data_IF_814558031603
#
_entry.id   IF_814558031603
#
_cell.length_a   1.000
_cell.length_b   1.000
_cell.length_c   1.000
_cell.angle_alpha   90.00
_cell.angle_beta   90.00
_cell.angle_gamma   90.00
#
_symmetry.space_group_name_H-M   'P 1'
#
loop_
_entity.id
_entity.type
_entity.pdbx_description
1 polymer ?
#
# COMPACT_ATOMS: atom_id res chain seq x y z
N UNK A 1 19.61 -18.64 30.05
CA UNK A 1 18.41 -19.54 29.38
C UNK A 1 17.92 -18.65 28.41
N UNK A 2 18.28 -18.54 26.79
CA UNK A 2 17.73 -17.57 26.10
C UNK A 2 16.48 -18.20 25.93
N UNK A 3 14.93 -17.70 25.91
CA UNK A 3 14.21 -18.35 25.19
C UNK A 3 14.37 -18.13 23.48
N UNK A 4 13.57 -19.20 22.54
CA UNK A 4 13.23 -19.38 21.41
C UNK A 4 12.94 -18.25 21.09
N UNK A 5 13.76 -17.51 19.50
CA UNK A 5 12.88 -16.00 18.83
C UNK A 5 11.44 -16.27 18.56
N UNK A 6 10.27 -15.55 19.18
CA UNK A 6 8.82 -15.75 18.88
C UNK A 6 9.36 -15.67 16.93
N UNK A 7 8.16 -16.24 17.17
CA UNK A 7 7.40 -17.08 15.34
C UNK A 7 6.64 -15.67 15.07
N UNK A 8 6.82 -14.42 15.45
CA UNK A 8 5.46 -13.48 15.51
C UNK A 8 5.69 -12.80 14.64
N UNK A 9 6.52 -12.47 13.71
CA UNK A 9 6.88 -11.74 12.17
C UNK A 9 7.08 -12.90 11.16
N UNK A 10 6.70 -13.82 10.69
CA UNK A 10 7.07 -14.56 10.01
C UNK A 10 5.78 -14.83 8.84
N UNK A 11 4.48 -15.10 8.96
CA UNK A 11 3.46 -15.38 8.93
C UNK A 11 2.90 -14.11 7.49
N UNK A 12 2.81 -12.55 8.29
CA UNK A 12 2.70 -11.47 7.17
C UNK A 12 3.85 -11.66 5.89
N UNK A 13 4.82 -11.63 5.91
CA UNK A 13 5.88 -11.54 4.85
C UNK A 13 5.73 -13.06 3.83
N UNK A 14 5.08 -13.88 4.27
CA UNK A 14 4.99 -14.96 3.35
C UNK A 14 3.67 -15.46 2.93
N UNK A 15 2.99 -14.64 3.35
CA UNK A 15 1.48 -14.30 2.53
C UNK A 15 1.47 -13.77 1.66
N UNK A 16 2.23 -12.53 1.78
CA UNK A 16 2.69 -11.24 0.80
C UNK A 16 3.39 -11.82 -0.05
N UNK A 17 4.23 -12.52 0.12
CA UNK A 17 5.03 -13.16 -1.16
C UNK A 17 4.89 -14.25 -2.03
N UNK A 18 3.52 -14.64 -1.17
CA UNK A 18 2.50 -15.84 -2.49
C UNK A 18 1.57 -15.32 -2.74
N UNK A 19 1.21 -14.47 -2.69
CA UNK A 19 0.37 -12.86 -3.60
C UNK A 19 0.74 -12.30 -4.59
N UNK A 20 2.20 -11.94 -4.06
CA UNK A 20 2.79 -11.16 -5.38
C UNK A 20 3.82 -12.56 -6.57
N UNK A 21 3.84 -13.65 -6.09
CA UNK A 21 4.15 -14.76 -7.02
C UNK A 21 3.16 -15.07 -7.69
N UNK A 22 1.97 -14.73 -7.81
CA UNK A 22 0.69 -15.00 -8.22
C UNK A 22 0.47 -13.73 -9.52
N UNK A 23 0.92 -12.46 -8.74
CA UNK A 23 0.90 -11.07 -9.56
C UNK A 23 2.03 -11.49 -10.70
N UNK A 24 3.47 -12.07 -10.63
CA UNK A 24 4.31 -12.22 -11.16
C UNK A 24 4.27 -12.79 -12.59
N UNK A 25 3.31 -14.04 -12.10
CA UNK A 25 2.84 -14.71 -13.04
C UNK A 25 1.86 -14.77 -13.96
N UNK A 26 0.87 -13.42 -13.82
CA UNK A 26 -0.24 -13.02 -14.44
C UNK A 26 -1.78 -13.77 -13.37
N UNK A 27 -1.35 -14.39 -12.49
CA UNK A 27 -2.29 -15.00 -11.87
C UNK A 27 -3.23 -13.98 -11.44
N UNK A 28 -3.64 -12.36 -11.90
CA UNK A 28 -4.40 -11.77 -11.31
C UNK A 28 -5.50 -11.82 -10.02
N UNK A 29 -6.55 -12.79 -10.62
CA UNK A 29 -7.66 -13.16 -10.08
C UNK A 29 -7.16 -13.99 -8.79
N UNK A 30 -6.34 -14.43 -8.88
CA UNK A 30 -5.60 -15.34 -7.36
C UNK A 30 -4.88 -14.60 -6.92
N UNK A 31 -3.79 -13.59 -7.32
CA UNK A 31 -2.89 -12.64 -6.63
C UNK A 31 -3.91 -11.75 -5.81
N UNK A 32 -5.35 -11.07 -6.04
CA UNK A 32 -6.22 -10.40 -5.92
C UNK A 32 -6.98 -11.11 -4.40
N UNK A 33 -7.44 -11.98 -4.91
CA UNK A 33 -8.09 -13.23 -3.86
C UNK A 33 -7.33 -13.16 -2.81
N UNK A 34 -5.45 -13.44 -2.62
CA UNK A 34 -4.86 -13.70 -1.68
C UNK A 34 -4.36 -12.32 -1.07
N UNK A 35 -4.18 -11.37 -1.60
CA UNK A 35 -4.08 -9.93 -0.86
C UNK A 35 -5.24 -9.74 0.02
N UNK A 36 -6.58 -9.79 -0.46
CA UNK A 36 -7.83 -9.56 0.17
C UNK A 36 -8.34 -10.43 1.77
N UNK A 37 -7.36 -12.08 1.28
CA UNK A 37 -7.25 -12.56 2.75
C UNK A 37 -6.37 -12.49 3.71
N UNK A 38 -5.56 -11.79 3.32
CA UNK A 38 -3.91 -11.02 4.00
C UNK A 38 -5.02 -10.10 4.77
N UNK A 39 -5.40 -9.08 4.06
CA UNK A 39 -5.85 -7.93 4.61
C UNK A 39 -7.30 -7.86 5.77
N UNK A 40 -7.91 -8.81 5.13
CA UNK A 40 -9.31 -9.19 6.04
C UNK A 40 -8.57 -10.13 6.97
N UNK A 41 -7.31 -10.95 7.37
CA UNK A 41 -6.85 -11.50 8.62
C UNK A 41 -6.14 -10.20 9.03
N UNK A 42 -5.77 -9.28 8.91
CA UNK A 42 -5.43 -8.30 9.41
C UNK A 42 -6.51 -7.35 10.44
N UNK A 43 -7.70 -7.40 9.99
CA UNK A 43 -8.89 -6.77 10.04
C UNK A 43 -8.78 -7.61 11.77
N UNK A 44 -8.53 -8.74 11.84
CA UNK A 44 -9.23 -9.50 12.95
C UNK A 44 -8.86 -9.69 14.33
N UNK A 45 -9.79 -9.74 15.05
CA UNK A 45 -9.27 -9.53 16.47
C UNK A 45 -7.93 -10.67 17.07
N UNK A 46 -6.95 -9.74 17.33
CA UNK A 46 -5.64 -10.48 17.64
C UNK A 46 -4.58 -10.63 16.71
N UNK A 47 -4.90 -9.79 15.41
CA UNK A 47 -3.73 -9.86 14.38
C UNK A 47 -2.55 -9.21 14.81
N UNK A 48 -1.14 -9.36 14.30
CA UNK A 48 0.10 -8.54 14.52
C UNK A 48 0.13 -8.47 13.42
N UNK A 49 -0.31 -7.91 12.28
CA UNK A 49 -0.02 -7.13 11.13
C UNK A 49 0.60 -5.59 11.42
N UNK A 50 2.15 -5.54 10.66
CA UNK A 50 2.49 -4.24 10.54
C UNK A 50 1.93 -3.14 9.74
N UNK A 51 2.16 -1.63 10.19
CA UNK A 51 1.38 -0.99 8.92
C UNK A 51 1.92 -0.89 7.87
N UNK A 52 3.13 -1.46 7.69
CA UNK A 52 4.25 -1.33 6.46
C UNK A 52 3.26 -2.64 5.30
N UNK A 53 3.31 -3.93 5.95
CA UNK A 53 2.94 -5.32 5.52
C UNK A 53 1.42 -5.11 5.22
N UNK A 54 0.32 -3.86 5.78
CA UNK A 54 -1.33 -3.49 5.42
C UNK A 54 -1.05 -2.82 4.59
N UNK A 55 0.00 -1.70 4.30
CA UNK A 55 0.10 -0.97 3.40
C UNK A 55 0.75 -1.43 1.92
N UNK A 56 1.70 -2.10 2.02
CA UNK A 56 1.98 -3.22 0.82
C UNK A 56 1.37 -3.90 0.41
N UNK A 57 -0.04 -4.69 0.99
CA UNK A 57 -0.79 -5.20 0.33
C UNK A 57 -1.81 -4.67 0.26
N UNK A 58 -2.18 -3.44 0.45
CA UNK A 58 -3.35 -2.56 -0.26
C UNK A 58 -2.52 -2.36 -1.58
N UNK A 59 -1.04 -1.43 -1.81
CA UNK A 59 -0.77 -0.89 -2.71
C UNK A 59 -0.54 -2.41 -3.62
N UNK A 60 -0.45 -2.92 -3.35
CA UNK A 60 -0.12 -4.30 -4.62
C UNK A 60 -1.56 -4.92 -4.97
N UNK A 61 -2.63 -4.89 -3.85
CA UNK A 61 -3.48 -5.38 -4.55
C UNK A 61 -4.57 -4.40 -5.46
N UNK A 62 -3.92 -2.82 -5.23
CA UNK A 62 -4.64 -1.96 -6.25
C UNK A 62 -3.62 -2.07 -7.53
N UNK A 63 -2.48 -2.53 -7.38
CA UNK A 63 -1.35 -2.39 -8.84
C UNK A 63 -2.30 -4.14 -9.23
N UNK A 64 -2.73 -4.79 -8.76
CA UNK A 64 -3.39 -5.89 -9.62
C UNK A 64 -4.68 -5.82 -10.23
N UNK A 65 -5.52 -4.51 -9.74
CA UNK A 65 -6.61 -4.42 -10.12
C UNK A 65 -6.54 -3.36 -11.33
N UNK A 66 -4.92 -2.45 -10.99
CA UNK A 66 -4.93 -1.53 -12.21
C UNK A 66 -4.26 -2.54 -13.45
N UNK A 67 -3.99 -3.83 -13.61
CA UNK A 67 -3.57 -5.09 -14.51
C UNK A 67 -5.09 -5.42 -14.99
N UNK A 68 -5.79 -5.72 -14.33
CA UNK A 68 -7.63 -5.92 -14.39
C UNK A 68 -8.32 -4.99 -15.14
N UNK A 69 -7.71 -3.58 -15.19
CA UNK A 69 -8.20 -2.50 -15.69
C UNK A 69 -9.61 -2.23 -14.75
N UNK A 70 -9.59 -2.62 -13.19
CA UNK A 70 -10.39 -2.02 -12.65
C UNK A 70 -10.10 -0.58 -11.80
N UNK A 71 -9.65 0.47 -12.66
CA UNK A 71 -9.36 1.35 -12.10
C UNK A 71 -9.78 2.15 -10.65
N UNK A 72 -11.26 2.57 -10.26
CA UNK A 72 -11.63 3.25 -9.61
C UNK A 72 -11.36 1.75 -8.40
N UNK A 73 -11.50 1.05 -8.06
CA UNK A 73 -11.29 0.01 -6.91
C UNK A 73 -9.55 -0.04 -6.92
N UNK A 74 -8.81 0.07 -7.63
CA UNK A 74 -7.25 0.13 -7.92
C UNK A 74 -7.20 1.97 -6.94
N UNK A 75 -7.46 2.87 -7.70
CA UNK A 75 -7.11 4.12 -6.95
C UNK A 75 -7.83 3.99 -5.30
N UNK A 76 -8.90 3.07 -5.14
CA UNK A 76 -9.46 3.38 -3.33
C UNK A 76 -8.69 2.38 -2.72
N UNK A 77 -7.86 1.13 -3.02
CA UNK A 77 -7.05 0.72 -2.44
C UNK A 77 -5.38 1.16 -2.12
N UNK A 78 -5.11 2.28 -3.16
CA UNK A 78 -3.63 2.64 -3.25
C UNK A 78 -3.95 3.94 -2.26
N UNK A 79 -5.40 4.57 -1.82
CA UNK A 79 -5.97 5.16 -0.82
C UNK A 79 -6.19 5.11 0.38
N UNK A 80 -6.17 3.50 0.19
CA UNK A 80 -6.32 2.70 1.89
C UNK A 80 -4.61 3.11 2.10
N UNK A 81 -3.49 2.75 1.46
CA UNK A 81 -2.46 2.77 1.61
C UNK A 81 -1.76 3.53 2.08
N UNK A 82 -2.15 4.93 1.35
CA UNK A 82 -1.67 6.58 1.82
C UNK A 82 -1.93 6.68 3.15
N UNK A 83 -3.40 5.65 3.66
CA UNK A 83 -3.91 6.38 4.55
C UNK A 83 -3.12 5.98 6.09
N UNK A 84 -3.08 4.39 5.69
CA UNK A 84 -1.84 3.59 6.29
C UNK A 84 -0.69 3.71 6.90
N UNK A 85 -0.02 4.51 5.81
CA UNK A 85 1.23 4.87 5.69
C UNK A 85 1.45 5.58 4.43
N UNK A 86 1.37 7.22 5.30
CA UNK A 86 1.52 8.52 4.69
C UNK A 86 2.63 8.88 3.62
N UNK A 87 3.79 8.40 4.46
CA UNK A 87 5.41 8.29 3.43
C UNK A 87 5.11 7.02 2.60
N UNK A 88 4.73 6.16 2.26
CA UNK A 88 4.61 5.46 1.14
C UNK A 88 4.60 5.82 -0.16
N UNK A 89 5.50 6.08 -0.91
CA UNK A 89 5.79 7.14 -1.84
C UNK A 89 4.92 6.30 -3.18
N UNK A 90 5.49 4.90 -3.29
CA UNK A 90 4.62 4.20 -4.45
C UNK A 90 2.92 4.55 -4.78
N UNK A 91 2.00 3.99 -3.36
CA UNK A 91 0.52 4.26 -3.90
C UNK A 91 0.28 5.52 -4.55
N UNK A 92 1.24 6.68 -4.27
CA UNK A 92 1.03 7.97 -4.85
C UNK A 92 1.04 8.12 -6.20
N UNK A 93 2.16 7.36 -6.42
CA UNK A 93 2.44 7.47 -7.80
C UNK A 93 1.42 6.31 -8.75
N UNK A 94 1.18 5.26 -8.09
CA UNK A 94 0.08 4.14 -9.37
C UNK A 94 -1.40 5.00 -9.26
N UNK A 95 -1.65 5.87 -8.17
CA UNK A 95 -2.91 6.79 -8.33
C UNK A 95 -2.42 7.89 -9.31
N UNK A 96 -1.92 8.29 -9.07
CA UNK A 96 -1.85 9.25 -10.23
C UNK A 96 -1.24 8.97 -11.74
N UNK A 97 -1.17 7.68 -12.12
CA UNK A 97 -0.53 6.68 -13.21
C UNK A 97 -2.23 6.89 -14.04
N UNK A 98 -3.55 6.05 -12.64
CA UNK A 98 -4.90 5.86 -13.33
C UNK A 98 -5.13 7.39 -13.51
N UNK A 99 -5.22 7.91 -12.88
CA UNK A 99 -6.13 9.96 -12.77
C UNK A 99 -5.37 9.82 -14.34
N UNK A 100 -4.23 9.74 -14.14
CA UNK A 100 -3.53 10.12 -16.37
C UNK A 100 -4.20 9.62 -17.30
N UNK A 101 -4.15 7.90 -16.90
CA UNK A 101 -5.06 7.50 -17.82
C UNK A 101 -6.54 7.60 -18.36
N UNK A 102 -7.07 8.05 -16.99
CA UNK A 102 -8.14 8.46 -17.07
C UNK A 102 -8.48 9.36 -17.48
N UNK A 103 -7.75 10.49 -17.96
CA UNK A 103 -7.99 12.12 -18.07
C UNK A 103 -8.13 12.69 -16.85
N UNK A 104 -8.75 12.42 -15.81
CA UNK A 104 -9.17 12.87 -14.23
C UNK A 104 -7.79 13.99 -13.77
N UNK A 105 -8.43 15.07 -13.73
CA UNK A 105 -7.18 16.32 -13.54
C UNK A 105 -6.62 16.22 -11.63
N UNK A 106 -5.73 16.65 -11.56
CA UNK A 106 -5.12 16.41 -10.37
C UNK A 106 -5.49 17.01 -9.26
N UNK A 107 -5.93 16.07 -7.89
CA UNK A 107 -6.26 16.62 -6.94
C UNK A 107 -4.90 17.53 -5.62
N UNK A 108 -5.25 18.32 -5.70
CA UNK A 108 -4.48 19.26 -5.25
C UNK A 108 -3.33 18.54 -3.88
N UNK A 109 -3.67 17.72 -3.30
CA UNK A 109 -3.73 16.94 -2.02
C UNK A 109 -2.29 15.85 -2.49
N UNK A 110 -1.85 15.71 -3.47
CA UNK A 110 -0.97 14.87 -4.21
C UNK A 110 0.65 15.56 -4.11
N UNK A 111 0.44 17.18 -4.67
CA UNK A 111 1.44 18.05 -5.05
C UNK A 111 1.77 17.79 -3.47
N UNK A 112 1.29 18.23 -2.51
CA UNK A 112 1.37 18.60 -0.83
C UNK A 112 2.46 17.65 -0.33
N UNK A 113 2.23 16.85 -0.24
CA UNK A 113 2.57 16.05 0.78
C UNK A 113 4.11 14.98 -0.11
N UNK A 114 4.24 15.27 -1.51
CA UNK A 114 5.25 14.73 -2.05
C UNK A 114 6.05 16.18 -1.70
N UNK A 115 5.90 16.90 -1.70
CA UNK A 115 6.79 18.54 -2.15
C UNK A 115 7.23 18.45 -0.44
N UNK A 116 6.49 17.66 0.76
CA UNK A 116 6.79 17.87 2.31
C UNK A 116 8.00 16.74 2.05
N UNK A 117 8.13 15.65 1.99
CA UNK A 117 8.66 14.82 1.41
C UNK A 117 10.06 14.99 0.53
N UNK A 118 10.45 15.42 -0.46
CA UNK A 118 11.71 16.05 -0.74
C UNK A 118 11.64 17.16 -0.39
N UNK A 119 11.78 18.19 0.79
CA UNK A 119 12.23 19.73 0.86
C UNK A 119 12.80 19.48 2.23
N UNK A 120 12.21 18.06 2.72
CA UNK A 120 12.46 18.02 4.49
C UNK A 120 12.71 18.69 6.09
N UNK A 121 11.43 19.77 5.42
CA UNK A 121 11.67 21.10 6.46
C UNK A 121 9.50 21.23 6.39
N UNK A 122 9.30 21.94 6.53
CA UNK A 122 8.52 22.64 8.14
C UNK A 122 7.73 22.49 8.84
N UNK A 123 7.90 22.21 10.26
CA UNK A 123 6.65 22.49 11.00
C UNK A 123 6.22 23.68 10.51
N UNK A 124 4.71 23.50 11.40
CA UNK A 124 3.53 24.33 11.41
C UNK A 124 3.97 25.50 11.73
N UNK A 125 4.98 26.13 12.27
CA UNK A 125 5.60 26.93 12.97
C UNK A 125 6.46 28.07 12.08
N UNK A 126 6.96 27.96 11.15
CA UNK A 126 7.65 28.63 10.11
C UNK A 126 8.63 29.06 10.68
N UNK A 127 9.52 28.36 11.60
CA UNK A 127 10.73 28.27 11.46
C UNK A 127 12.11 27.68 10.65
N UNK A 128 12.92 27.93 10.32
CA UNK A 128 14.64 26.67 9.99
C UNK A 128 15.10 26.40 11.27
N UNK A 129 15.61 25.12 10.95
CA UNK A 129 16.84 24.47 11.41
C UNK A 129 16.92 23.91 10.56
#
# INVERSE_FOLDING_TARGET
MAGPPGRESREGPAALALAQARFATGDFAEAQALYSAFIGQCASRGSKCSPEDLATAYNNRGQTKYFSVDFYEAMDDYTSAIEILPNFEVPYYNRGLIRYRLGIKFDNQVKFRLKRHFLGIIDHSGALF
#
